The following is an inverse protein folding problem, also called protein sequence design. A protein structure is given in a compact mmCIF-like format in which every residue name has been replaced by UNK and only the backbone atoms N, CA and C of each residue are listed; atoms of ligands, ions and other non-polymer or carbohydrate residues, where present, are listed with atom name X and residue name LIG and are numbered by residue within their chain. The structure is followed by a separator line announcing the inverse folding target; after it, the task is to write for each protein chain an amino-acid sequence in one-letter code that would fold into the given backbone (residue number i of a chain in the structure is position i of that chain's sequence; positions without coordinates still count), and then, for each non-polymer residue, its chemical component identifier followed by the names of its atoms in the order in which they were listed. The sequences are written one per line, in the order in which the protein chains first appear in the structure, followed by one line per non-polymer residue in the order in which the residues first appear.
data_IF_772024471553
#
_entry.id   IF_772024471553
#
_cell.length_a   1.000
_cell.length_b   1.000
_cell.length_c   1.000
_cell.angle_alpha   90.00
_cell.angle_beta   90.00
_cell.angle_gamma   90.00
#
_symmetry.space_group_name_H-M   'P 1'
#
loop_
_entity.id
_entity.type
_entity.pdbx_description
1 polymer ?
#
# COMPACT_ATOMS: atom_id res chain seq x y z
N UNK A 1 -57.47 7.61 27.95
CA UNK A 1 -56.31 6.83 28.00
C UNK A 1 -55.65 6.42 27.16
N UNK A 2 -54.76 7.44 26.36
CA UNK A 2 -53.67 6.85 25.78
C UNK A 2 -52.45 6.27 25.80
N UNK A 3 -51.55 5.34 25.01
CA UNK A 3 -50.55 4.96 25.06
C UNK A 3 -50.00 3.18 25.23
N UNK A 4 -49.30 2.77 25.15
CA UNK A 4 -48.01 3.12 24.39
C UNK A 4 -47.87 1.36 23.30
N UNK A 5 -47.84 1.73 22.27
CA UNK A 5 -47.08 1.05 20.81
C UNK A 5 -45.29 1.12 21.39
N UNK A 6 -45.11 0.08 21.80
CA UNK A 6 -43.32 0.26 21.57
C UNK A 6 -42.67 -0.11 20.57
N UNK A 7 -41.85 1.31 20.01
CA UNK A 7 -41.08 1.45 18.72
C UNK A 7 -39.55 0.49 19.24
N UNK A 8 -39.91 -0.52 18.47
CA UNK A 8 -38.38 -1.34 18.41
C UNK A 8 -37.58 -0.54 17.34
N UNK A 9 -36.49 0.07 17.94
CA UNK A 9 -35.49 0.68 17.47
C UNK A 9 -34.04 -0.49 16.69
N UNK A 10 -34.13 -1.19 15.49
CA UNK A 10 -33.69 -1.72 15.33
C UNK A 10 -31.99 -1.17 14.73
N UNK A 11 -31.24 -0.90 15.62
CA UNK A 11 -29.60 -0.48 15.40
C UNK A 11 -29.12 -0.97 14.37
N UNK A 12 -29.06 -1.19 13.34
CA UNK A 12 -27.96 -2.48 12.05
C UNK A 12 -26.66 -1.72 12.06
N UNK A 13 -25.35 -1.81 13.27
CA UNK A 13 -24.29 -1.52 13.02
C UNK A 13 -23.45 -2.74 12.15
N UNK A 14 -23.45 -2.02 10.66
CA UNK A 14 -22.67 -2.33 9.83
C UNK A 14 -21.36 -2.07 10.22
N UNK A 15 -20.50 -3.20 11.00
CA UNK A 15 -19.61 -3.08 10.69
C UNK A 15 -18.32 -3.24 9.25
N UNK A 16 -17.84 -1.91 9.31
CA UNK A 16 -16.94 -2.24 7.92
C UNK A 16 -15.14 -2.18 8.49
N UNK A 17 -14.94 -3.61 8.15
CA UNK A 17 -13.79 -4.22 8.32
C UNK A 17 -12.65 -3.32 7.84
N UNK A 18 -11.84 -2.23 8.88
CA UNK A 18 -10.97 -1.63 8.85
C UNK A 18 -9.85 -2.19 7.75
N UNK A 19 -9.29 -1.39 6.72
CA UNK A 19 -8.18 -1.48 5.49
C UNK A 19 -6.79 -1.14 6.40
N UNK A 20 -6.87 -0.60 7.53
CA UNK A 20 -5.38 0.13 7.90
C UNK A 20 -4.36 -0.80 8.21
N UNK A 21 -4.61 -2.08 8.78
CA UNK A 21 -3.87 -2.76 9.84
C UNK A 21 -2.48 -3.77 8.54
N UNK A 22 -2.74 -4.10 7.55
CA UNK A 22 -2.21 -4.63 6.39
C UNK A 22 -1.17 -3.91 5.64
N UNK A 23 -1.46 -2.95 5.09
CA UNK A 23 -0.69 -1.73 4.66
C UNK A 23 0.14 -0.94 5.70
N UNK A 24 -0.06 -0.85 6.94
CA UNK A 24 0.89 -0.47 8.07
C UNK A 24 1.99 -1.63 8.14
N UNK A 25 1.49 -2.92 7.99
CA UNK A 25 2.88 -4.05 7.86
C UNK A 25 3.13 -4.02 7.04
N UNK A 26 2.91 -4.15 5.85
CA UNK A 26 3.34 -4.09 4.95
C UNK A 26 4.59 -2.86 4.57
N UNK A 27 4.39 -1.83 4.88
CA UNK A 27 4.88 -0.37 4.35
C UNK A 27 6.05 -0.23 5.94
N UNK A 28 5.61 -0.79 7.09
CA UNK A 28 6.50 -0.49 8.21
C UNK A 28 8.15 -0.98 7.94
N UNK A 29 8.71 -1.57 7.08
CA UNK A 29 10.21 -1.09 6.95
C UNK A 29 10.38 -0.07 6.06
N UNK A 30 10.17 0.21 5.34
CA UNK A 30 10.32 1.31 4.45
C UNK A 30 10.21 2.67 4.96
N UNK A 31 8.70 2.44 6.05
CA UNK A 31 8.58 4.19 6.62
C UNK A 31 9.79 4.42 7.96
N UNK A 32 9.88 3.29 8.67
CA UNK A 32 10.61 3.54 9.75
C UNK A 32 12.24 3.74 9.42
N UNK A 33 12.49 3.29 7.82
CA UNK A 33 14.10 2.78 7.19
C UNK A 33 13.85 3.45 6.15
N UNK A 34 14.06 4.98 5.78
CA UNK A 34 14.42 5.78 5.01
C UNK A 34 15.96 5.81 4.13
N UNK A 35 16.68 5.58 4.85
CA UNK A 35 17.95 4.24 3.97
C UNK A 35 17.12 3.11 2.87
N UNK A 36 16.44 2.63 3.39
CA UNK A 36 15.59 1.52 2.40
C UNK A 36 14.90 2.11 1.13
N UNK A 37 13.91 2.59 1.89
CA UNK A 37 12.97 4.00 0.82
C UNK A 37 13.95 4.48 -0.02
N UNK A 38 15.36 5.30 -0.03
CA UNK A 38 16.12 5.77 -1.05
C UNK A 38 16.94 4.90 -1.83
N UNK A 39 17.09 3.77 -1.48
CA UNK A 39 17.86 2.82 -1.92
C UNK A 39 16.86 1.94 -3.02
N UNK A 40 15.50 2.02 -2.90
CA UNK A 40 14.60 1.40 -3.90
C UNK A 40 14.28 2.61 -4.98
N UNK A 41 14.44 3.70 -4.48
CA UNK A 41 14.09 5.09 -5.05
C UNK A 41 15.18 5.00 -6.32
N UNK A 42 16.48 4.80 -5.97
CA UNK A 42 17.77 4.80 -6.95
C UNK A 42 17.52 3.95 -7.89
N UNK A 43 16.69 2.37 -7.16
CA UNK A 43 16.70 1.08 -8.19
C UNK A 43 15.84 2.35 -9.50
N UNK A 44 14.21 2.24 -8.85
CA UNK A 44 13.41 2.80 -10.17
C UNK A 44 14.05 4.14 -10.90
N UNK A 45 14.68 4.77 -10.31
CA UNK A 45 15.51 5.91 -10.77
C UNK A 45 16.30 5.12 -12.25
N UNK A 46 17.04 4.08 -11.93
CA UNK A 46 18.01 3.66 -12.82
C UNK A 46 17.34 3.06 -14.21
N UNK A 47 16.07 2.24 -13.74
CA UNK A 47 15.06 1.47 -14.47
C UNK A 47 14.30 2.89 -15.33
N UNK A 48 14.26 3.93 -14.95
CA UNK A 48 13.25 5.08 -15.70
C UNK A 48 14.30 5.39 -16.86
N UNK A 49 15.64 5.82 -16.36
CA UNK A 49 16.82 6.28 -17.41
C UNK A 49 16.84 5.25 -18.48
N UNK A 50 16.39 3.77 -18.46
CA UNK A 50 16.54 3.06 -19.22
C UNK A 50 15.29 2.76 -20.14
N UNK A 51 14.10 3.72 -19.79
CA UNK A 51 12.64 3.63 -20.29
C UNK A 51 12.10 2.84 -20.05
N UNK A 52 12.66 2.27 -18.89
CA UNK A 52 11.39 1.39 -18.01
C UNK A 52 10.70 2.05 -17.07
N UNK A 53 9.54 1.28 -16.93
CA UNK A 53 9.21 2.10 -15.88
C UNK A 53 9.20 1.45 -14.50
N UNK A 54 8.96 1.92 -13.55
CA UNK A 54 9.06 1.34 -12.30
C UNK A 54 7.70 0.22 -11.83
N UNK A 55 7.06 0.46 -12.63
CA UNK A 55 5.50 -0.50 -12.28
C UNK A 55 5.35 -1.26 -12.88
N UNK A 56 6.05 -1.82 -13.61
CA UNK A 56 6.26 -3.17 -15.02
C UNK A 56 6.31 -4.40 -14.02
N UNK A 57 5.65 -5.35 -14.34
CA UNK A 57 5.47 -6.42 -14.20
C UNK A 57 6.57 -7.56 -13.53
N UNK A 58 7.73 -7.34 -14.12
CA UNK A 58 8.93 -7.79 -14.34
C UNK A 58 9.52 -6.78 -13.05
N UNK A 59 9.80 -5.75 -12.63
CA UNK A 59 10.09 -5.33 -11.44
C UNK A 59 9.04 -5.71 -10.45
N UNK A 60 7.83 -5.22 -10.32
CA UNK A 60 7.03 -5.71 -9.33
C UNK A 60 7.15 -7.27 -9.08
N UNK A 61 7.12 -8.72 -9.81
CA UNK A 61 8.07 -9.81 -9.39
C UNK A 61 9.01 -10.11 -9.05
N UNK A 62 10.28 -8.89 -9.55
CA UNK A 62 11.19 -8.92 -8.73
C UNK A 62 11.32 -8.33 -7.47
N UNK A 63 10.61 -7.84 -6.93
CA UNK A 63 10.92 -7.00 -5.61
C UNK A 63 9.64 -7.68 -4.53
N UNK A 64 8.24 -8.35 -5.24
CA UNK A 64 7.91 -9.42 -4.49
C UNK A 64 8.66 -10.78 -4.12
N UNK A 65 9.53 -11.22 -4.99
CA UNK A 65 10.25 -12.09 -4.59
C UNK A 65 11.93 -11.95 -3.74
N UNK A 66 12.22 -10.63 -4.02
CA UNK A 66 12.92 -10.01 -3.06
C UNK A 66 12.52 -9.93 -1.85
N UNK A 67 11.48 -9.82 -1.40
CA UNK A 67 11.03 -8.94 -0.42
C UNK A 67 9.85 -10.42 0.56
N UNK A 68 9.53 -11.70 0.16
CA UNK A 68 9.10 -12.20 0.23
C UNK A 68 7.34 -11.65 0.78
N UNK A 69 7.13 -10.53 -0.59
CA UNK A 69 5.69 -10.04 -0.21
C UNK A 69 4.43 -10.72 -1.50
N UNK A 70 3.46 -10.76 -1.75
CA UNK A 70 2.46 -10.87 -2.71
C UNK A 70 2.67 -9.99 -3.84
N UNK A 71 2.45 -9.89 -5.07
CA UNK A 71 2.83 -9.24 -6.08
C UNK A 71 1.55 -7.94 -6.12
N UNK A 72 0.90 -8.11 -5.10
CA UNK A 72 -0.36 -7.08 -4.98
C UNK A 72 0.78 -6.14 -3.91
N UNK A 73 0.93 -6.66 -2.71
CA UNK A 73 1.85 -6.01 -1.69
C UNK A 73 3.29 -5.17 -2.26
N UNK A 74 3.78 -5.90 -3.33
CA UNK A 74 4.84 -5.17 -4.04
C UNK A 74 4.37 -4.44 -5.01
N UNK A 75 2.97 -3.97 -5.42
CA UNK A 75 2.59 -3.04 -6.43
C UNK A 75 2.64 -1.75 -5.81
N UNK A 76 1.97 -2.18 -4.28
CA UNK A 76 1.42 -0.85 -3.14
C UNK A 76 2.80 -0.47 -2.54
N UNK A 77 3.74 -0.88 -2.45
CA UNK A 77 5.11 -0.74 -2.14
C UNK A 77 5.82 0.31 -2.90
N UNK A 78 5.84 -0.48 -4.39
CA UNK A 78 6.34 0.30 -5.52
C UNK A 78 5.61 1.73 -5.05
N UNK A 79 4.45 2.02 -5.32
CA UNK A 79 3.55 3.04 -5.53
C UNK A 79 3.80 3.95 -4.19
N UNK A 80 3.93 3.30 -3.28
CA UNK A 80 4.25 3.82 -2.45
C UNK A 80 5.89 4.84 -2.18
N UNK A 81 6.71 3.79 -2.45
CA UNK A 81 8.42 4.51 -2.55
C UNK A 81 8.10 5.65 -3.64
N UNK A 82 7.72 5.67 -4.53
CA UNK A 82 7.64 6.06 -5.78
C UNK A 82 6.89 7.67 -5.61
N UNK A 83 5.89 7.60 -4.87
CA UNK A 83 4.91 8.72 -4.54
C UNK A 83 5.42 9.59 -3.29
N UNK A 84 6.31 9.22 -2.50
CA UNK A 84 7.29 9.72 -1.13
C UNK A 84 8.42 10.13 -1.41
N UNK A 85 9.43 9.60 -1.96
CA UNK A 85 10.59 9.29 -2.23
C UNK A 85 11.05 9.69 -3.57
N UNK A 86 10.38 8.89 -4.40
CA UNK A 86 10.92 9.70 -6.17
C UNK A 86 10.42 10.36 -7.22
N UNK A 87 10.26 11.55 -6.66
CA UNK A 87 8.97 12.50 -7.61
C UNK A 87 9.88 12.70 -9.08
N UNK A 88 10.94 12.22 -9.59
CA UNK A 88 11.35 12.00 -11.07
C UNK A 88 10.90 10.45 -11.52
N UNK A 89 10.72 9.61 -10.95
CA UNK A 89 10.39 8.53 -11.63
C UNK A 89 9.16 8.42 -11.58
N UNK A 90 8.81 7.44 -13.18
CA UNK A 90 7.31 7.99 -13.84
C UNK A 90 7.62 5.95 -14.79
#
# INVERSE_FOLDING_TARGET
MLKHLPLVIVLALSVVPSVSAAESKLLESVKDNPQEAKSLCGKFRKMNTKGKSAYNKKTTKTLANSKQLSISDAEVLVTYVVGMHCPDVR
#
